data_IF_543478803565
#
_entry.id   IF_543478803565
#
_cell.length_a   1.000
_cell.length_b   1.000
_cell.length_c   1.000
_cell.angle_alpha   90.00
_cell.angle_beta   90.00
_cell.angle_gamma   90.00
#
_symmetry.space_group_name_H-M   'P 1'
#
loop_
_entity.id
_entity.type
_entity.pdbx_description
1 polymer ?
#
# COMPACT_ATOMS: atom_id res chain seq x y z
N UNK A 1 -6.76 -32.16 -60.14
CA UNK A 1 -5.84 -32.93 -60.67
C UNK A 1 -4.53 -32.38 -59.91
N UNK A 2 -3.89 -33.01 -58.90
CA UNK A 2 -2.00 -33.12 -58.34
C UNK A 2 -2.02 -34.90 -58.71
N UNK A 3 -0.45 -35.12 -58.35
CA UNK A 3 0.71 -34.01 -58.14
C UNK A 3 1.38 -35.06 -59.36
N UNK A 4 3.22 -34.73 -58.64
CA UNK A 4 3.85 -35.66 -57.85
C UNK A 4 4.86 -34.64 -57.18
N UNK A 5 4.85 -35.66 -55.88
CA UNK A 5 5.87 -36.35 -55.32
C UNK A 5 7.65 -35.45 -55.39
N UNK A 6 8.56 -35.17 -54.19
CA UNK A 6 9.63 -36.35 -53.80
C UNK A 6 10.02 -36.28 -52.75
N UNK A 7 10.25 -37.85 -52.07
CA UNK A 7 10.37 -38.72 -51.19
C UNK A 7 11.80 -38.71 -50.63
N UNK A 8 12.10 -38.48 -49.36
CA UNK A 8 12.87 -39.40 -48.34
C UNK A 8 12.61 -39.17 -47.01
N UNK A 9 11.74 -40.06 -46.36
CA UNK A 9 11.91 -41.50 -45.70
C UNK A 9 13.60 -41.66 -45.45
N UNK A 10 13.58 -42.11 -43.89
CA UNK A 10 14.11 -42.72 -43.20
C UNK A 10 14.15 -42.47 -41.92
N UNK A 11 13.67 -43.52 -40.99
CA UNK A 11 14.01 -44.13 -39.78
C UNK A 11 13.67 -43.50 -38.23
N UNK A 12 12.58 -44.01 -37.71
CA UNK A 12 12.37 -43.99 -36.24
C UNK A 12 13.27 -45.30 -35.63
N UNK A 13 13.44 -44.56 -34.57
CA UNK A 13 13.39 -45.56 -33.18
C UNK A 13 13.56 -44.91 -31.92
N UNK A 14 12.06 -45.25 -31.57
CA UNK A 14 11.11 -45.64 -30.44
C UNK A 14 12.44 -46.05 -29.01
N UNK A 15 12.83 -45.34 -28.23
CA UNK A 15 14.06 -45.78 -26.85
C UNK A 15 12.41 -45.68 -25.88
N UNK A 16 12.17 -46.97 -25.59
CA UNK A 16 11.19 -47.25 -24.66
C UNK A 16 11.96 -47.98 -23.54
N UNK A 17 12.52 -47.51 -22.54
CA UNK A 17 13.12 -47.58 -21.21
C UNK A 17 12.33 -47.90 -20.02
N UNK A 18 12.04 -49.51 -20.43
CA UNK A 18 11.34 -49.83 -19.15
C UNK A 18 12.45 -50.23 -18.13
N UNK A 19 12.02 -49.40 -16.94
CA UNK A 19 12.64 -49.35 -15.89
C UNK A 19 11.81 -49.79 -14.37
N UNK A 20 11.49 -50.70 -14.63
CA UNK A 20 10.52 -51.79 -13.91
C UNK A 20 10.99 -51.46 -12.60
N UNK A 21 10.16 -51.11 -11.17
CA UNK A 21 10.12 -51.66 -9.68
C UNK A 21 10.90 -52.04 -8.94
N UNK A 22 11.76 -51.69 -8.34
CA UNK A 22 12.53 -52.10 -7.15
C UNK A 22 13.60 -51.04 -6.78
N UNK A 23 12.33 -50.41 -5.87
CA UNK A 23 13.15 -49.83 -4.31
C UNK A 23 12.43 -49.83 -3.12
N UNK A 24 12.51 -50.64 -2.31
CA UNK A 24 12.19 -50.72 -0.92
C UNK A 24 12.49 -49.23 -0.38
N UNK A 25 11.56 -48.72 0.38
CA UNK A 25 11.36 -47.73 1.34
C UNK A 25 12.84 -48.09 2.55
N UNK A 26 13.05 -47.25 3.35
CA UNK A 26 13.21 -46.45 4.29
C UNK A 26 13.39 -45.02 4.69
N UNK A 27 12.45 -44.43 5.51
CA UNK A 27 13.01 -43.82 6.08
C UNK A 27 12.62 -41.60 6.00
N UNK A 28 11.49 -41.10 6.99
CA UNK A 28 10.99 -40.12 7.34
C UNK A 28 11.81 -39.18 5.89
N UNK A 29 11.11 -38.66 5.12
CA UNK A 29 11.53 -36.84 5.00
C UNK A 29 10.75 -36.28 5.63
N UNK A 30 11.32 -35.82 6.29
CA UNK A 30 11.00 -34.07 7.02
C UNK A 30 10.90 -33.47 5.59
N UNK A 31 9.63 -32.88 5.27
CA UNK A 31 9.78 -31.88 4.55
C UNK A 31 9.79 -30.83 5.09
N UNK A 32 11.04 -30.40 5.18
CA UNK A 32 11.37 -29.42 5.85
C UNK A 32 11.00 -28.28 4.29
N UNK A 33 10.23 -27.83 4.49
CA UNK A 33 9.49 -26.82 3.47
C UNK A 33 10.86 -25.54 3.17
N UNK A 34 10.62 -26.51 1.22
CA UNK A 34 11.71 -25.88 0.67
C UNK A 34 11.48 -24.13 0.46
N UNK A 35 10.42 -23.59 0.41
CA UNK A 35 9.51 -22.41 0.72
C UNK A 35 10.34 -21.96 1.92
N UNK A 36 10.24 -22.19 2.75
CA UNK A 36 10.93 -21.94 3.86
C UNK A 36 11.47 -20.43 4.24
N UNK A 37 12.70 -21.06 3.07
CA UNK A 37 14.02 -20.24 2.65
C UNK A 37 13.81 -19.05 1.83
N UNK A 38 12.59 -19.26 1.68
CA UNK A 38 12.73 -17.90 -0.16
C UNK A 38 11.82 -17.15 0.48
N UNK A 39 10.85 -17.23 2.13
CA UNK A 39 9.81 -15.94 2.63
C UNK A 39 10.88 -15.20 3.97
N UNK A 40 12.62 -15.48 3.78
CA UNK A 40 12.37 -14.41 4.81
C UNK A 40 12.11 -13.03 4.73
N UNK A 41 10.83 -12.89 5.10
CA UNK A 41 9.67 -11.57 4.69
C UNK A 41 10.59 -10.21 5.55
N UNK A 42 11.20 -9.41 4.56
CA UNK A 42 11.62 -8.44 5.06
C UNK A 42 11.70 -7.65 6.01
N UNK A 43 12.16 -8.03 7.43
CA UNK A 43 11.76 -6.94 8.64
C UNK A 43 11.06 -5.95 8.67
N UNK A 44 10.30 -5.32 8.93
CA UNK A 44 9.88 -3.80 9.02
C UNK A 44 10.77 -3.22 9.78
N UNK A 45 11.18 -1.78 9.31
CA UNK A 45 11.99 -1.24 10.43
C UNK A 45 11.23 -0.94 11.51
N UNK A 46 11.83 -0.58 12.61
CA UNK A 46 11.09 -0.22 14.17
C UNK A 46 9.92 0.46 13.62
N UNK A 47 8.79 0.68 14.82
CA UNK A 47 7.60 1.49 14.44
C UNK A 47 8.03 2.95 14.37
N UNK A 48 8.28 2.88 15.27
CA UNK A 48 9.30 4.81 15.89
C UNK A 48 9.88 5.32 14.30
N UNK A 49 9.94 4.43 13.37
CA UNK A 49 10.79 4.78 11.55
C UNK A 49 9.23 5.82 11.27
N UNK A 50 7.98 4.73 11.03
CA UNK A 50 7.17 5.38 10.60
C UNK A 50 5.58 6.27 10.81
N UNK A 51 6.14 6.22 12.55
CA UNK A 51 4.83 6.92 13.18
C UNK A 51 5.02 8.01 13.00
N UNK A 52 6.08 9.20 12.98
CA UNK A 52 6.21 10.51 12.60
C UNK A 52 5.99 10.81 11.24
N UNK A 53 6.32 9.93 10.41
CA UNK A 53 5.61 10.40 9.00
C UNK A 53 4.42 10.07 8.87
N UNK A 54 3.64 9.69 9.69
CA UNK A 54 2.04 9.52 9.95
C UNK A 54 2.04 10.78 10.03
N UNK A 55 1.98 11.12 11.70
CA UNK A 55 1.74 12.55 12.17
C UNK A 55 1.99 13.73 11.24
N UNK A 56 3.61 13.87 10.52
CA UNK A 56 3.91 14.75 9.36
C UNK A 56 2.61 14.86 8.28
N UNK A 57 2.56 13.85 7.91
CA UNK A 57 1.05 13.61 6.46
C UNK A 57 0.04 13.91 7.47
N UNK A 58 -0.48 14.18 8.70
CA UNK A 58 -2.05 14.81 8.97
C UNK A 58 -1.57 16.24 8.90
N UNK A 59 -0.02 16.97 10.18
CA UNK A 59 -0.50 18.32 9.74
C UNK A 59 -0.07 18.31 8.22
N UNK A 60 0.55 18.31 7.31
CA UNK A 60 0.36 18.35 5.80
C UNK A 60 -1.08 18.25 5.56
N UNK A 61 -1.83 17.71 5.38
CA UNK A 61 -3.22 17.33 5.58
C UNK A 61 -4.23 18.43 5.91
N UNK A 62 -3.86 18.61 7.36
CA UNK A 62 -4.83 20.02 7.89
C UNK A 62 -4.09 20.88 7.37
N UNK A 63 -3.07 21.18 6.89
CA UNK A 63 -2.76 22.50 6.05
C UNK A 63 -3.38 22.97 5.14
N UNK A 64 -3.22 21.84 4.63
CA UNK A 64 -3.87 21.89 2.77
C UNK A 64 -5.79 22.25 3.18
N UNK A 65 -6.16 22.06 4.41
CA UNK A 65 -7.34 22.02 4.84
C UNK A 65 -7.38 23.87 5.10
N UNK A 66 -6.59 23.97 5.81
CA UNK A 66 -6.31 25.78 5.78
C UNK A 66 -6.62 26.54 3.87
N UNK A 67 -5.77 25.77 3.40
CA UNK A 67 -5.62 26.28 2.27
C UNK A 67 -7.14 26.53 1.09
N UNK A 68 -8.03 25.78 1.82
CA UNK A 68 -9.21 25.66 1.41
C UNK A 68 -10.09 26.67 1.82
N UNK A 69 -9.79 27.59 3.03
CA UNK A 69 -10.64 28.32 3.40
C UNK A 69 -10.32 29.91 3.23
N UNK A 70 -9.44 29.92 2.10
CA UNK A 70 -9.30 30.88 1.88
C UNK A 70 -10.53 31.21 0.90
N UNK A 71 -11.19 33.04 0.76
CA UNK A 71 -12.23 33.11 0.01
C UNK A 71 -11.84 33.64 -1.05
N UNK A 72 -10.80 33.47 -1.71
CA UNK A 72 -10.55 33.39 -3.46
C UNK A 72 -10.85 31.82 -3.68
N UNK A 73 -10.77 31.69 -4.75
CA UNK A 73 -10.42 30.52 -5.41
C UNK A 73 -9.37 29.51 -4.86
N UNK A 74 -9.28 28.28 -4.32
CA UNK A 74 -8.11 28.37 -3.94
C UNK A 74 -7.51 27.23 -5.13
N UNK A 75 -5.96 27.67 -5.22
CA UNK A 75 -4.82 26.74 -6.12
C UNK A 75 -5.24 25.62 -6.41
N UNK A 76 -5.90 24.81 -7.19
CA UNK A 76 -6.29 23.25 -6.71
C UNK A 76 -5.14 22.52 -7.64
N UNK A 77 -4.52 23.05 -7.95
CA UNK A 77 -3.24 22.64 -9.07
C UNK A 77 -2.28 22.32 -7.54
N UNK A 78 -1.75 23.73 -6.98
CA UNK A 78 -1.17 23.45 -6.28
C UNK A 78 -1.37 22.43 -4.45
N UNK A 79 -2.59 22.54 -4.44
CA UNK A 79 -3.52 21.47 -3.28
C UNK A 79 -3.02 20.00 -3.82
N UNK A 80 -3.70 19.67 -5.15
CA UNK A 80 -3.15 18.56 -5.61
C UNK A 80 -1.92 18.19 -5.44
N UNK A 81 -0.62 18.88 -5.94
CA UNK A 81 0.64 19.02 -6.02
C UNK A 81 0.93 18.51 -4.47
N UNK A 82 0.40 18.88 -3.05
CA UNK A 82 0.75 18.67 -2.12
C UNK A 82 0.15 17.36 -1.71
N UNK A 83 -0.75 16.77 -1.83
CA UNK A 83 -0.99 15.87 -1.81
C UNK A 83 -0.04 14.29 -2.38
N UNK A 84 0.80 14.57 -2.84
CA UNK A 84 2.14 14.14 -3.77
C UNK A 84 3.12 14.13 -3.69
N UNK A 85 3.76 15.35 -2.46
CA UNK A 85 4.72 15.55 -2.05
C UNK A 85 5.24 15.63 -1.03
N UNK A 86 6.20 16.00 -0.09
CA UNK A 86 6.86 16.16 1.50
C UNK A 86 6.42 14.83 1.87
N UNK A 87 5.77 14.50 3.12
CA UNK A 87 5.46 13.16 3.78
C UNK A 87 4.50 12.87 3.25
N UNK A 88 3.24 13.19 2.71
CA UNK A 88 2.35 12.53 1.81
C UNK A 88 2.75 11.62 0.92
N UNK A 89 3.96 11.98 0.37
CA UNK A 89 4.34 11.19 -1.21
C UNK A 89 4.95 9.61 -0.84
N UNK A 90 4.95 9.73 0.89
CA UNK A 90 5.38 7.94 1.57
C UNK A 90 4.27 7.33 2.02
N UNK A 91 3.09 8.33 2.34
CA UNK A 91 2.41 7.65 3.14
C UNK A 91 1.62 6.55 2.89
N UNK A 92 1.79 6.01 1.91
CA UNK A 92 1.03 4.36 1.82
C UNK A 92 1.90 3.64 2.27
N UNK A 93 3.37 3.67 2.23
CA UNK A 93 3.74 2.53 2.96
C UNK A 93 4.08 2.50 4.30
N UNK A 94 3.88 4.18 4.70
CA UNK A 94 3.97 4.03 6.07
C UNK A 94 2.99 3.81 6.96
N UNK A 95 1.81 3.92 6.48
CA UNK A 95 0.52 3.80 7.41
C UNK A 95 0.14 2.24 6.78
N UNK A 96 0.61 1.52 5.75
CA UNK A 96 0.84 0.20 5.82
C UNK A 96 1.83 -0.65 7.02
N UNK A 97 2.97 -0.19 6.98
CA UNK A 97 3.60 -0.13 7.94
C UNK A 97 3.09 -0.32 9.28
N UNK A 98 2.25 0.44 9.93
CA UNK A 98 1.69 0.76 10.99
C UNK A 98 0.67 -0.17 11.10
N UNK A 99 -0.28 -0.30 10.25
CA UNK A 99 -1.49 -1.25 10.34
C UNK A 99 -0.96 -2.82 10.58
N UNK A 100 0.17 -3.13 9.74
CA UNK A 100 0.72 -4.78 9.93
C UNK A 100 1.26 -4.57 11.45
N UNK A 101 2.12 -3.20 12.64
CA UNK A 101 2.09 -3.75 13.53
C UNK A 101 0.98 -4.04 14.38
N UNK A 102 0.29 -2.79 14.02
CA UNK A 102 -1.51 -3.35 14.51
C UNK A 102 -1.92 -4.42 14.97
N UNK A 103 -1.65 -5.51 13.35
CA UNK A 103 -2.21 -6.64 12.75
C UNK A 103 -1.13 -7.52 13.79
N UNK A 104 0.03 -7.59 13.75
CA UNK A 104 0.58 -8.42 14.78
C UNK A 104 0.53 -7.95 16.30
N UNK A 105 -0.12 -6.63 17.15
CA UNK A 105 -0.38 -6.75 17.63
C UNK A 105 -2.12 -7.43 18.10
N UNK A 106 -2.89 -7.83 17.07
CA UNK A 106 -4.34 -8.50 17.28
C UNK A 106 -5.32 -7.41 16.80
N UNK A 107 -4.70 -6.19 16.17
CA UNK A 107 -5.83 -4.70 15.86
C UNK A 107 -6.12 -5.04 14.22
N UNK A 108 -5.61 -5.58 13.70
CA UNK A 108 -5.10 -5.85 12.06
C UNK A 108 -6.23 -5.39 11.08
N UNK A 109 -7.66 -5.97 11.63
CA UNK A 109 -8.83 -5.60 10.58
C UNK A 109 -9.43 -3.89 10.69
N UNK A 110 -9.67 -3.78 11.55
CA UNK A 110 -9.81 -2.16 12.12
C UNK A 110 -8.47 -1.25 11.52
N UNK A 111 -6.97 -1.36 11.33
CA UNK A 111 -6.24 -0.62 10.77
C UNK A 111 -6.16 -0.89 9.68
N UNK A 112 -6.07 -1.84 8.96
CA UNK A 112 -5.96 -1.88 7.49
C UNK A 112 -7.32 -1.12 7.15
N UNK A 113 -8.92 -1.44 7.40
CA UNK A 113 -9.79 -0.55 7.17
C UNK A 113 -9.83 0.39 7.68
N UNK A 114 -9.07 1.02 8.07
CA UNK A 114 -8.43 2.54 8.52
C UNK A 114 -7.69 3.13 7.32
N UNK A 115 -6.53 2.20 7.35
CA UNK A 115 -5.61 2.59 5.57
C UNK A 115 -6.30 2.40 4.40
N UNK A 116 -7.31 1.61 3.94
CA UNK A 116 -8.50 1.97 3.40
C UNK A 116 -9.17 2.72 3.01
N UNK A 117 -9.87 3.18 4.15
CA UNK A 117 -10.51 4.58 4.11
C UNK A 117 -9.61 5.92 3.80
N UNK A 118 -8.44 6.06 4.74
CA UNK A 118 -7.35 6.75 4.57
C UNK A 118 -7.14 7.00 2.75
N UNK A 119 -6.55 6.11 2.17
CA UNK A 119 -6.00 5.95 0.78
C UNK A 119 -7.59 5.98 -0.04
N UNK A 120 -8.69 6.08 -0.01
CA UNK A 120 -9.70 5.81 -0.88
C UNK A 120 -9.89 7.28 -0.84
N UNK A 121 -10.17 7.83 0.39
CA UNK A 121 -10.82 9.46 0.64
C UNK A 121 -9.66 10.45 -0.11
N UNK A 122 -8.40 10.08 0.14
CA UNK A 122 -6.97 10.72 -0.50
C UNK A 122 -7.24 11.10 -1.75
N UNK A 123 -7.17 9.57 -2.85
CA UNK A 123 -8.03 9.62 -4.07
C UNK A 123 -8.63 10.41 -4.15
N UNK A 124 -10.09 9.93 -3.46
CA UNK A 124 -11.27 11.11 -4.32
C UNK A 124 -10.91 12.36 -4.08
N UNK A 125 -10.19 12.47 -2.86
CA UNK A 125 -9.97 14.18 -2.83
C UNK A 125 -9.16 14.80 -3.90
N UNK A 126 -7.58 13.64 -4.12
CA UNK A 126 -7.18 14.21 -5.35
C UNK A 126 -7.88 14.36 -6.69
N UNK A 127 -9.15 13.19 -7.14
CA UNK A 127 -10.20 13.90 -8.24
C UNK A 127 -10.62 15.00 -8.58
N UNK A 128 -11.11 15.80 -7.21
CA UNK A 128 -12.33 16.86 -6.77
C UNK A 128 -11.14 17.90 -6.95
N UNK A 129 -9.93 17.76 -6.71
CA UNK A 129 -8.29 18.57 -6.75
C UNK A 129 -8.65 18.82 -8.61
N UNK A 130 -8.83 17.70 -9.28
CA UNK A 130 -8.65 17.97 -10.69
C UNK A 130 -9.81 18.46 -11.83
N UNK A 131 -10.97 17.99 -11.06
CA UNK A 131 -12.45 18.22 -11.38
C UNK A 131 -12.35 19.93 -10.89
N UNK A 132 -12.05 20.51 -10.27
CA UNK A 132 -11.96 21.68 -9.69
C UNK A 132 -10.93 22.92 -10.74
N UNK A 133 -9.68 22.12 -10.83
CA UNK A 133 -8.80 22.94 -11.65
C UNK A 133 -9.25 22.80 -13.18
N UNK A 134 -10.19 21.95 -13.47
CA UNK A 134 -10.71 22.16 -14.73
C UNK A 134 -12.54 23.01 -14.72
N UNK A 135 -12.65 23.65 -13.64
CA UNK A 135 -13.79 24.42 -13.01
C UNK A 135 -14.70 23.37 -13.80
N UNK A 136 -14.86 22.07 -13.31
CA UNK A 136 -16.19 21.21 -13.04
C UNK A 136 -16.90 21.54 -12.26
N UNK A 137 -18.38 21.43 -12.25
CA UNK A 137 -19.68 21.85 -11.60
C UNK A 137 -19.67 20.75 -10.32
N UNK A 138 -18.80 19.88 -10.22
CA UNK A 138 -19.31 19.01 -9.15
C UNK A 138 -18.44 18.44 -8.17
N UNK A 139 -17.30 19.86 -8.03
CA UNK A 139 -16.28 19.57 -7.54
C UNK A 139 -16.69 20.97 -5.88
N UNK A 140 -17.32 21.24 -4.86
CA UNK A 140 -17.57 21.77 -4.46
C UNK A 140 -16.09 21.76 -3.11
N UNK A 141 -15.95 22.75 -2.38
CA UNK A 141 -14.81 23.18 -1.29
C UNK A 141 -15.53 21.97 -0.25
N UNK A 142 -16.60 22.07 0.14
CA UNK A 142 -17.20 21.54 0.98
C UNK A 142 -17.14 19.58 0.87
N UNK A 143 -17.12 19.17 -0.37
CA UNK A 143 -17.19 17.65 -0.51
C UNK A 143 -15.67 17.56 0.08
N UNK A 144 -14.56 18.48 -0.82
CA UNK A 144 -13.25 18.24 -0.04
C UNK A 144 -12.72 18.63 1.09
N UNK A 145 -13.53 19.14 2.18
CA UNK A 145 -12.90 19.14 3.90
C UNK A 145 -13.97 17.94 3.86
N UNK A 146 -14.76 17.25 3.75
CA UNK A 146 -15.45 15.86 4.19
C UNK A 146 -14.66 14.71 4.09
N UNK A 147 -13.28 15.05 2.27
CA UNK A 147 -12.74 13.54 2.86
C UNK A 147 -11.51 14.01 3.10
N UNK A 148 -10.97 15.25 3.99
CA UNK A 148 -10.08 15.81 4.45
C UNK A 148 -9.99 14.97 5.65
N UNK A 149 -11.47 15.49 6.36
CA UNK A 149 -11.92 15.10 7.62
C UNK A 149 -11.80 13.60 7.66
N UNK A 150 -12.48 12.57 6.49
CA UNK A 150 -12.35 11.63 6.70
C UNK A 150 -11.04 10.59 6.96
N UNK A 151 -10.01 11.27 5.43
CA UNK A 151 -8.72 10.67 5.75
C UNK A 151 -8.01 11.19 6.82
N UNK A 152 -8.28 12.40 7.56
CA UNK A 152 -7.31 12.46 8.96
C UNK A 152 -8.16 11.76 10.05
N UNK A 153 -9.54 11.53 10.59
CA UNK A 153 -9.99 10.25 11.17
C UNK A 153 -9.46 9.04 10.96
N UNK A 154 -9.21 8.54 9.60
CA UNK A 154 -8.55 7.44 9.71
C UNK A 154 -7.67 7.12 9.77
N UNK A 155 -6.29 8.15 9.52
CA UNK A 155 -5.23 8.30 10.27
C UNK A 155 -4.98 7.99 11.72
N UNK A 156 -6.10 9.18 12.64
CA UNK A 156 -5.52 8.85 14.13
C UNK A 156 -6.07 7.90 14.60
N UNK A 157 -7.15 7.02 13.95
CA UNK A 157 -8.06 6.00 14.44
C UNK A 157 -6.52 4.76 14.19
N UNK A 158 -5.74 5.13 12.88
CA UNK A 158 -4.51 4.10 12.93
C UNK A 158 -3.70 4.75 13.91
N UNK A 159 -3.78 5.70 14.30
CA UNK A 159 -1.83 6.08 15.20
C UNK A 159 -2.74 5.13 16.46
N UNK A 160 -4.37 5.18 17.16
CA UNK A 160 -4.39 5.01 18.65
C UNK A 160 -4.07 3.45 18.55
N UNK A 161 -3.66 2.36 17.48
CA UNK A 161 -3.50 1.56 17.60
C UNK A 161 -2.02 0.71 18.20
N UNK A 162 -1.49 2.36 18.30
CA UNK A 162 0.33 2.43 18.10
C UNK A 162 0.42 2.61 19.80
N UNK A 163 1.30 1.66 20.25
CA UNK A 163 1.72 2.12 22.03
C UNK A 163 2.09 3.45 22.02
N UNK A 164 1.71 3.72 23.33
CA UNK A 164 1.41 5.38 23.90
C UNK A 164 2.78 6.05 24.10
N UNK A 165 3.94 5.10 24.18
CA UNK A 165 5.08 5.62 24.44
C UNK A 165 5.54 6.02 23.05
N UNK A 166 5.53 4.88 21.74
CA UNK A 166 6.02 5.61 20.50
C UNK A 166 5.07 6.44 20.12
N UNK A 167 3.70 6.34 20.21
CA UNK A 167 3.04 7.29 19.84
C UNK A 167 3.73 9.48 19.92
N UNK A 168 3.79 8.85 21.11
CA UNK A 168 4.50 10.25 22.22
C UNK A 168 6.31 11.04 21.49
N UNK A 169 6.48 9.74 21.52
CA UNK A 169 8.32 10.02 20.38
C UNK A 169 7.70 10.39 19.40
N UNK A 170 7.04 10.12 18.82
CA UNK A 170 6.74 10.60 17.51
C UNK A 170 6.34 11.38 17.49
N UNK A 171 5.18 12.34 18.46
CA UNK A 171 5.15 13.18 18.20
C UNK A 171 5.95 14.52 18.18
N UNK A 172 7.20 14.06 19.23
CA UNK A 172 8.30 15.26 19.67
C UNK A 172 9.04 15.04 18.44
N UNK A 173 9.31 13.89 17.46
CA UNK A 173 10.09 14.20 16.70
C UNK A 173 9.23 14.87 15.28
N UNK A 174 7.79 13.99 15.21
CA UNK A 174 7.69 15.54 13.95
C UNK A 174 7.34 17.09 14.16
N UNK A 175 7.02 17.19 16.28
CA UNK A 175 6.93 18.68 16.16
C UNK A 175 8.82 19.26 16.05
N UNK A 176 9.81 18.20 15.71
CA UNK A 176 10.89 18.93 15.87
C UNK A 176 11.30 19.01 14.36
N UNK A 177 10.66 18.59 13.61
CA UNK A 177 10.95 19.08 11.95
C UNK A 177 10.57 19.66 11.20
#
# INVERSE_FOLDING_TARGET
MSPPEWRESRRSVSISLFLSHLLLAPKHAIAGNFLDKYVKKKKLDPLEVYVPAVILTQIQIKDLEKTLEVDDKPEYAACRSLLRSGPAASLRVNIRAVAQYASDAGNGENAFKDVDQCLRALEELDSLFLHASRNEPDASVKVMKAKIGTALNALDSLLQTVPSDVLNQGKEIADAL
#
